data_IF_706317359010
#
_entry.id   IF_706317359010
#
_cell.length_a   1.000
_cell.length_b   1.000
_cell.length_c   1.000
_cell.angle_alpha   90.00
_cell.angle_beta   90.00
_cell.angle_gamma   90.00
#
_symmetry.space_group_name_H-M   'P 1'
#
loop_
_entity.id
_entity.type
_entity.pdbx_description
1 polymer ?
#
# COMPACT_ATOMS: atom_id res chain seq x y z
N UNK A 1 -12.02 5.82 14.00
CA UNK A 1 -10.60 5.70 14.22
C UNK A 1 -10.46 4.32 12.83
N UNK A 2 -11.13 4.31 11.70
CA UNK A 2 -11.56 3.56 10.99
C UNK A 2 -10.89 3.46 9.19
N UNK A 3 -11.53 5.02 9.14
CA UNK A 3 -11.14 5.63 7.51
C UNK A 3 -9.34 5.69 7.40
N UNK A 4 -8.58 5.85 8.15
CA UNK A 4 -7.45 5.97 7.68
C UNK A 4 -6.89 4.34 7.43
N UNK A 5 -6.97 3.68 7.72
CA UNK A 5 -6.88 2.52 7.56
C UNK A 5 -7.18 1.61 6.27
N UNK A 6 -8.77 1.72 5.74
CA UNK A 6 -9.30 1.79 4.66
C UNK A 6 -9.27 2.36 3.75
N UNK A 7 -8.99 3.57 3.83
CA UNK A 7 -7.70 4.41 2.06
C UNK A 7 -6.38 3.92 2.47
N UNK A 8 -5.84 3.54 3.16
CA UNK A 8 -4.66 2.54 2.81
C UNK A 8 -5.10 1.11 1.57
N UNK A 9 -5.67 0.72 2.67
CA UNK A 9 -5.98 -0.76 1.73
C UNK A 9 -6.97 -0.63 0.21
N UNK A 10 -7.69 0.89 0.66
CA UNK A 10 -8.05 0.96 -0.89
C UNK A 10 -6.76 1.17 -2.03
N UNK A 11 -6.19 1.97 -1.64
CA UNK A 11 -4.84 2.11 -2.30
C UNK A 11 -4.22 0.76 -2.91
N UNK A 12 -4.15 -0.02 -1.89
CA UNK A 12 -3.50 -1.35 -1.93
C UNK A 12 -4.06 -1.80 -2.82
N UNK A 13 -5.18 -1.92 -3.09
CA UNK A 13 -6.22 -2.65 -3.96
C UNK A 13 -6.03 -2.52 -5.28
N UNK A 14 -6.24 -0.90 -5.49
CA UNK A 14 -5.73 -0.09 -6.52
C UNK A 14 -4.84 -0.41 -7.36
N UNK A 15 -3.46 -0.72 -6.24
CA UNK A 15 -2.44 -1.08 -7.13
C UNK A 15 -2.23 -2.32 -7.57
N UNK A 16 -3.09 -3.61 -7.03
CA UNK A 16 -2.84 -4.72 -7.39
C UNK A 16 -3.82 -4.64 -8.64
N UNK A 17 -5.08 -3.85 -8.63
CA UNK A 17 -5.70 -4.06 -9.46
C UNK A 17 -5.40 -3.86 -10.90
N UNK A 18 -4.61 -2.55 -11.02
CA UNK A 18 -3.89 -1.91 -11.91
C UNK A 18 -2.84 -2.87 -12.56
N UNK A 19 -2.16 -3.60 -11.43
CA UNK A 19 -1.00 -4.55 -11.94
C UNK A 19 -1.62 -6.08 -12.31
N UNK A 20 -2.95 -6.33 -12.13
CA UNK A 20 -3.53 -6.79 -13.10
C UNK A 20 -3.90 -6.54 -14.56
N UNK A 21 -4.53 -5.48 -14.22
CA UNK A 21 -5.31 -5.31 -15.55
C UNK A 21 -4.30 -5.15 -16.67
N UNK A 22 -3.39 -4.14 -16.31
CA UNK A 22 -1.45 -4.68 -17.18
C UNK A 22 -1.08 -5.29 -17.80
N UNK A 23 -1.00 -6.24 -17.46
CA UNK A 23 -0.70 -7.50 -16.64
C UNK A 23 0.33 -7.37 -16.42
N UNK A 24 1.02 -6.69 -15.22
CA UNK A 24 2.51 -6.32 -14.54
C UNK A 24 2.18 -7.28 -13.43
N UNK A 25 1.21 -7.94 -12.74
CA UNK A 25 1.60 -8.36 -11.62
C UNK A 25 2.76 -9.43 -12.02
N UNK A 26 3.88 -9.51 -10.77
CA UNK A 26 4.98 -9.68 -10.94
C UNK A 26 4.89 -11.37 -10.08
N UNK A 27 3.73 -11.22 -9.40
CA UNK A 27 3.10 -12.60 -8.60
C UNK A 27 1.67 -13.36 -9.34
N UNK A 28 1.74 -14.40 -9.10
CA UNK A 28 1.23 -15.15 -9.44
C UNK A 28 -0.48 -15.29 -8.49
N UNK A 29 -0.21 -14.32 -7.55
CA UNK A 29 -1.56 -14.18 -6.49
C UNK A 29 -1.56 -13.18 -5.96
N UNK A 30 -2.44 -11.70 -5.92
CA UNK A 30 -2.38 -10.53 -4.92
C UNK A 30 -2.67 -10.65 -3.87
N UNK A 31 -1.83 -9.92 -2.95
CA UNK A 31 -1.38 -10.18 -1.78
C UNK A 31 -1.52 -8.65 -1.24
N UNK A 32 -2.34 -8.18 -0.29
CA UNK A 32 -2.09 -7.51 0.90
C UNK A 32 -1.56 -8.13 1.64
N UNK A 33 -0.51 -7.63 2.51
CA UNK A 33 -0.08 -8.04 3.88
C UNK A 33 0.04 -7.02 4.88
N UNK A 34 -0.35 -7.24 6.28
CA UNK A 34 -0.79 -6.36 7.41
C UNK A 34 0.15 -7.27 8.32
N UNK A 35 1.41 -5.91 9.26
CA UNK A 35 2.31 -6.89 10.04
C UNK A 35 1.62 -5.66 11.39
N UNK A 36 1.46 -6.28 12.63
CA UNK A 36 1.81 -5.60 13.87
C UNK A 36 2.60 -6.13 14.47
N UNK A 37 3.51 -4.07 15.23
CA UNK A 37 4.62 -5.12 15.57
C UNK A 37 4.67 -4.05 16.80
N UNK A 38 5.55 -4.21 18.36
CA UNK A 38 5.91 -3.16 19.16
C UNK A 38 7.41 -3.25 18.60
N UNK A 39 7.52 -2.26 18.25
CA UNK A 39 9.47 -1.40 18.31
C UNK A 39 9.98 -0.69 19.07
N UNK A 40 11.19 -0.80 18.88
CA UNK A 40 12.19 -0.75 20.17
C UNK A 40 12.02 -0.16 21.36
N UNK A 41 10.81 1.28 20.96
CA UNK A 41 10.46 3.02 21.41
C UNK A 41 9.68 2.25 21.79
N UNK A 42 9.02 1.16 21.98
CA UNK A 42 7.41 0.41 22.91
C UNK A 42 6.09 1.10 22.00
N UNK A 43 6.21 1.52 20.50
CA UNK A 43 5.13 1.98 19.82
C UNK A 43 4.69 0.95 19.14
N UNK A 44 3.05 0.81 18.76
CA UNK A 44 2.42 0.19 18.16
C UNK A 44 2.66 0.79 16.21
N UNK A 45 3.56 -0.83 15.46
CA UNK A 45 3.58 -0.31 15.01
C UNK A 45 2.84 -1.11 13.75
N UNK A 46 1.92 -0.64 12.74
CA UNK A 46 1.08 -1.46 11.64
C UNK A 46 1.64 -0.82 10.02
N UNK A 47 2.44 -1.75 9.52
CA UNK A 47 2.71 -2.19 8.31
C UNK A 47 1.99 -2.75 7.10
N UNK A 48 1.50 -2.27 6.55
CA UNK A 48 0.42 -2.52 5.48
C UNK A 48 1.22 -2.35 3.66
N UNK A 49 1.35 -3.96 3.23
CA UNK A 49 2.18 -3.95 1.75
C UNK A 49 1.51 -4.72 0.68
N UNK A 50 1.24 -4.01 -0.24
CA UNK A 50 0.91 -4.86 -1.48
C UNK A 50 1.91 -5.53 -2.36
N UNK A 51 1.51 -6.21 -3.43
CA UNK A 51 2.28 -6.75 -4.58
C UNK A 51 1.89 -6.40 -5.75
N UNK A 52 1.35 -4.77 -6.02
CA UNK A 52 1.01 -4.59 -6.92
C UNK A 52 2.00 -4.14 -7.59
N UNK A 53 1.57 -2.70 -8.48
CA UNK A 53 2.55 -1.82 -9.67
C UNK A 53 3.64 -1.18 -8.37
N UNK A 54 3.16 -0.97 -7.17
CA UNK A 54 4.18 -0.01 -6.65
C UNK A 54 3.53 1.59 -7.22
N UNK A 55 4.88 2.25 -6.69
CA UNK A 55 4.62 4.12 -6.57
C UNK A 55 5.62 4.36 -7.86
N UNK A 56 5.52 4.84 -8.49
CA UNK A 56 6.71 5.60 -9.73
C UNK A 56 7.32 6.33 -8.64
N UNK A 57 8.85 6.59 -8.98
CA UNK A 57 9.29 7.37 -8.54
C UNK A 57 9.29 9.07 -8.65
N UNK A 58 8.91 9.08 -9.68
CA UNK A 58 8.52 10.50 -10.04
C UNK A 58 7.28 11.35 -9.64
N UNK A 59 6.22 10.26 -9.21
CA UNK A 59 5.39 10.99 -7.91
C UNK A 59 5.62 10.75 -6.73
N UNK A 60 5.83 10.06 -6.06
CA UNK A 60 6.42 9.74 -4.60
C UNK A 60 7.01 11.07 -3.64
N UNK A 61 7.40 11.68 -4.12
CA UNK A 61 7.34 13.07 -3.32
C UNK A 61 6.21 14.05 -3.09
N UNK A 62 4.64 13.53 -4.15
CA UNK A 62 3.08 14.35 -4.05
C UNK A 62 2.81 13.79 -3.71
N UNK A 63 2.74 12.30 -2.75
CA UNK A 63 1.79 11.20 -2.33
C UNK A 63 1.40 11.88 -0.86
N UNK A 64 1.92 12.73 -0.35
CA UNK A 64 1.70 13.61 0.38
C UNK A 64 1.14 15.24 0.61
N UNK A 65 0.58 15.35 -0.99
CA UNK A 65 -0.28 16.93 -1.47
C UNK A 65 -1.33 16.52 -0.82
N UNK A 66 -1.97 17.70 -0.46
CA UNK A 66 -3.74 17.66 -0.20
C UNK A 66 -4.26 17.61 -1.85
N UNK A 67 -5.26 16.62 -2.15
CA UNK A 67 -5.87 16.70 -3.20
C UNK A 67 -4.95 15.68 -4.32
N UNK A 68 -3.64 15.43 -4.08
CA UNK A 68 -3.19 14.32 -4.98
C UNK A 68 -3.48 12.94 -5.30
#
# INVERSE_FOLDING_TARGET
>A
MNQVFMNIIANAIDAIDEATIQGKMNARVPKIKITTQINSDRQIVIQIADNGIGIPKSIKQRLFEAMF
#
